data_IF_863547122922
#
_entry.id   IF_863547122922
#
_cell.length_a   1.000
_cell.length_b   1.000
_cell.length_c   1.000
_cell.angle_alpha   90.00
_cell.angle_beta   90.00
_cell.angle_gamma   90.00
#
_symmetry.space_group_name_H-M   'P 1'
#
loop_
_entity.id
_entity.type
_entity.pdbx_description
1 polymer ?
#
# COMPACT_ATOMS: atom_id res chain seq x y z
N UNK A 1 25.37 -9.29 -20.33
CA UNK A 1 25.61 -9.01 -18.75
C UNK A 1 23.54 -9.11 -18.51
N UNK A 2 23.67 -10.23 -17.22
CA UNK A 2 22.05 -10.04 -17.17
C UNK A 2 22.54 -9.23 -16.37
N UNK A 3 21.04 -8.09 -16.35
CA UNK A 3 20.82 -7.32 -14.79
C UNK A 3 20.29 -7.91 -13.93
N UNK A 4 20.41 -7.48 -12.50
CA UNK A 4 20.23 -7.99 -11.78
C UNK A 4 19.06 -7.00 -11.15
N UNK A 5 17.52 -8.02 -10.92
CA UNK A 5 16.48 -6.72 -10.59
C UNK A 5 16.68 -6.36 -9.72
N UNK A 6 17.06 -4.79 -9.25
CA UNK A 6 16.93 -4.00 -8.40
C UNK A 6 15.80 -4.10 -7.34
N UNK A 7 15.79 -4.26 -6.22
CA UNK A 7 14.59 -4.35 -5.45
C UNK A 7 13.90 -3.49 -4.92
N UNK A 8 12.64 -3.27 -5.16
CA UNK A 8 11.85 -2.11 -4.69
C UNK A 8 11.30 -2.13 -3.65
N UNK A 9 10.67 -1.06 -2.98
CA UNK A 9 9.63 -0.94 -1.54
C UNK A 9 8.16 0.13 -2.23
N UNK A 10 7.20 -1.21 -2.13
CA UNK A 10 6.01 -0.19 -2.16
C UNK A 10 5.60 0.07 -0.64
N UNK A 11 4.94 1.31 -0.34
CA UNK A 11 4.05 1.87 1.19
C UNK A 11 2.22 1.71 0.31
N UNK A 12 1.70 0.81 0.88
CA UNK A 12 -0.02 0.93 0.64
C UNK A 12 -0.29 1.59 2.34
N UNK A 13 -1.81 2.44 1.90
CA UNK A 13 -2.68 2.47 2.30
C UNK A 13 -3.61 2.05 2.42
N UNK A 14 -4.27 0.63 2.58
CA UNK A 14 -5.12 0.02 2.24
C UNK A 14 -6.54 0.72 2.85
N UNK A 15 -6.89 1.74 4.31
CA UNK A 15 -7.76 2.60 4.69
C UNK A 15 -7.58 3.93 4.33
N UNK A 16 -6.31 4.49 3.09
CA UNK A 16 -6.30 5.56 2.76
C UNK A 16 -5.72 6.65 3.58
N UNK A 17 -6.71 8.03 3.68
CA UNK A 17 -6.13 8.72 5.20
C UNK A 17 -6.89 8.39 6.63
N UNK A 18 -7.66 7.70 6.80
CA UNK A 18 -8.46 6.98 7.59
C UNK A 18 -8.35 6.71 8.93
N UNK A 19 -8.14 7.33 10.06
CA UNK A 19 -7.75 6.54 11.38
C UNK A 19 -8.96 7.23 12.58
N UNK A 20 -8.67 5.85 13.75
CA UNK A 20 -9.73 6.36 14.46
C UNK A 20 -9.20 7.25 15.75
N UNK A 21 -7.84 7.54 15.84
CA UNK A 21 -6.68 8.39 16.48
C UNK A 21 -7.06 9.91 16.07
N UNK A 22 -7.42 10.92 16.85
CA UNK A 22 -6.99 12.85 16.30
C UNK A 22 -5.27 13.10 16.72
N UNK A 23 -4.05 12.31 16.34
CA UNK A 23 -2.80 12.45 16.76
C UNK A 23 -2.47 14.19 16.17
N UNK A 24 -2.06 14.93 17.58
CA UNK A 24 -1.48 16.69 17.07
C UNK A 24 -0.25 16.50 15.55
N UNK A 25 -0.02 15.38 15.71
CA UNK A 25 1.86 15.64 14.58
C UNK A 25 1.25 14.65 13.45
N UNK A 26 -0.04 14.44 13.52
CA UNK A 26 -0.23 13.23 11.94
C UNK A 26 -0.70 13.99 11.07
N UNK A 27 0.23 14.10 10.10
CA UNK A 27 0.08 15.03 8.69
C UNK A 27 -1.11 14.06 7.86
N UNK A 28 -1.70 13.24 8.08
CA UNK A 28 -2.73 11.90 7.42
C UNK A 28 -4.11 12.54 7.52
N UNK A 29 -4.55 12.95 8.38
CA UNK A 29 -5.99 12.76 8.81
C UNK A 29 -6.74 13.92 7.52
N UNK A 30 -5.94 14.88 7.63
CA UNK A 30 -6.73 16.11 6.67
C UNK A 30 -6.69 15.35 5.59
N UNK A 31 -6.08 14.49 5.23
CA UNK A 31 -6.01 13.83 3.46
C UNK A 31 -7.10 13.68 3.05
N UNK A 32 -8.22 13.22 3.52
CA UNK A 32 -9.62 12.73 3.26
C UNK A 32 -10.34 13.45 1.79
N UNK A 33 -9.81 15.36 1.51
CA UNK A 33 -10.66 15.56 0.57
C UNK A 33 -10.00 15.83 -0.15
N UNK A 34 -8.74 15.09 -0.84
CA UNK A 34 -7.80 14.92 -1.43
C UNK A 34 -9.02 14.03 -2.66
N UNK A 35 -9.64 13.08 -2.24
CA UNK A 35 -10.26 12.36 -2.92
C UNK A 35 -11.57 12.40 -3.43
N UNK A 36 -12.03 12.21 -4.22
CA UNK A 36 -13.55 12.89 -4.87
C UNK A 36 -14.99 11.70 -3.47
N UNK A 37 -15.54 12.83 -3.40
CA UNK A 37 -16.74 12.08 -2.24
C UNK A 37 -17.65 10.98 -2.92
N UNK A 38 -17.44 10.19 -2.06
CA UNK A 38 -18.09 8.68 -2.16
C UNK A 38 -17.37 7.44 -2.61
N UNK A 39 -15.92 7.94 -2.90
CA UNK A 39 -14.85 7.41 -2.86
C UNK A 39 -14.78 5.79 -1.59
N UNK A 40 -14.80 4.71 -1.89
CA UNK A 40 -14.12 3.56 -0.61
C UNK A 40 -12.72 4.18 -0.54
N UNK A 41 -12.45 4.68 0.86
CA UNK A 41 -10.71 4.75 1.50
C UNK A 41 -10.45 3.63 1.26
N UNK A 42 -11.46 2.14 1.52
CA UNK A 42 -11.12 0.61 2.00
C UNK A 42 -10.86 -0.01 0.64
N UNK A 43 -9.60 -0.40 0.34
CA UNK A 43 -9.12 -1.77 -0.18
C UNK A 43 -9.98 -2.57 -0.39
N UNK A 44 -10.23 -3.12 -1.75
CA UNK A 44 -10.85 -4.41 -1.74
C UNK A 44 -10.36 -5.52 -1.51
N UNK A 45 -10.67 -6.50 -0.80
CA UNK A 45 -9.81 -7.39 -0.60
C UNK A 45 -8.91 -8.35 -1.85
N UNK A 46 -9.69 -8.37 -2.51
CA UNK A 46 -9.41 -9.59 -3.89
C UNK A 46 -7.96 -8.14 -4.35
N UNK A 47 -8.01 -7.07 -3.77
CA UNK A 47 -6.89 -6.22 -4.91
C UNK A 47 -5.47 -6.28 -3.81
N UNK A 48 -6.09 -6.39 -2.33
CA UNK A 48 -4.86 -6.32 -1.50
C UNK A 48 -4.65 -7.92 -1.57
N UNK A 49 -5.35 -9.24 -2.04
CA UNK A 49 -4.68 -10.18 -2.10
C UNK A 49 -3.54 -10.30 -3.38
N UNK A 50 -4.36 -9.67 -4.58
CA UNK A 50 -3.68 -9.49 -6.08
C UNK A 50 -2.25 -8.65 -5.90
N UNK A 51 -2.03 -7.93 -4.86
CA UNK A 51 -1.51 -6.78 -4.58
C UNK A 51 0.24 -7.98 -4.02
N UNK A 52 -0.24 -8.92 -2.96
CA UNK A 52 0.24 -9.72 -2.21
C UNK A 52 1.09 -10.52 -2.76
N UNK A 53 0.65 -11.19 -3.91
CA UNK A 53 1.13 -12.17 -4.58
C UNK A 53 2.00 -11.52 -5.58
N UNK A 54 1.67 -10.27 -6.72
CA UNK A 54 2.60 -9.74 -7.14
C UNK A 54 3.69 -8.96 -6.48
N UNK A 55 3.37 -8.67 -5.11
CA UNK A 55 4.91 -7.87 -4.15
C UNK A 55 6.18 -9.19 -4.11
N UNK A 56 5.57 -10.17 -3.96
CA UNK A 56 6.22 -11.69 -3.69
C UNK A 56 7.01 -11.87 -4.95
N UNK A 57 6.14 -12.33 -6.08
CA UNK A 57 6.68 -12.42 -7.66
C UNK A 57 7.81 -11.92 -8.13
N UNK A 58 7.55 -9.96 -7.43
CA UNK A 58 9.13 -8.85 -8.02
C UNK A 58 9.70 -8.83 -6.92
N UNK A 59 9.84 -9.54 -5.94
CA UNK A 59 10.81 -9.84 -4.62
C UNK A 59 12.40 -10.26 -5.79
N UNK A 60 13.00 -9.62 -5.22
CA UNK A 60 14.39 -10.36 -6.28
C UNK A 60 15.04 -11.52 -5.24
N UNK A 61 14.67 -11.47 -3.87
CA UNK A 61 14.93 -12.39 -2.68
C UNK A 61 14.57 -13.79 -2.78
N UNK A 62 15.75 -15.29 -2.15
CA UNK A 62 15.12 -16.22 -2.38
C UNK A 62 13.93 -16.30 -1.51
N UNK A 63 12.69 -17.24 -1.88
CA UNK A 63 12.13 -17.81 -1.23
C UNK A 63 12.67 -18.88 0.12
N UNK A 64 12.29 -18.73 1.27
CA UNK A 64 12.75 -19.43 1.90
C UNK A 64 11.76 -20.72 1.99
N UNK A 65 12.47 -22.08 1.53
CA UNK A 65 11.35 -23.01 2.12
C UNK A 65 11.58 -23.92 2.81
#
# INVERSE_FOLDING_TARGET
MATVPQGFQVFIKPIGSLCNLGCRYCYYLDKEHLYPEGEAFQMQGNLLEEYIAQHIEASPDQIIT
#
